data_IF_660582841458
#
_entry.id   IF_660582841458
#
_cell.length_a   1.000
_cell.length_b   1.000
_cell.length_c   1.000
_cell.angle_alpha   90.00
_cell.angle_beta   90.00
_cell.angle_gamma   90.00
#
_symmetry.space_group_name_H-M   'P 1'
#
loop_
_entity.id
_entity.type
_entity.pdbx_description
1 polymer ?
#
# COMPACT_ATOMS: atom_id res chain seq x y z
N UNK A 1 -3.44 21.44 -4.90
CA UNK A 1 -4.58 20.23 -4.53
C UNK A 1 -4.69 21.09 -2.58
N UNK A 2 -5.79 21.30 -2.34
CA UNK A 2 -6.30 21.80 -1.18
C UNK A 2 -6.20 20.49 0.11
N UNK A 3 -6.41 21.06 1.45
CA UNK A 3 -6.46 19.90 2.15
C UNK A 3 -7.57 19.03 2.43
N UNK A 4 -7.95 17.64 2.81
CA UNK A 4 -8.99 17.37 2.91
C UNK A 4 -10.03 16.74 1.55
N UNK A 5 -9.30 17.66 0.47
CA UNK A 5 -10.04 17.24 -0.97
C UNK A 5 -9.39 16.39 -2.12
N UNK A 6 -10.02 14.98 -2.40
CA UNK A 6 -9.49 14.33 -3.52
C UNK A 6 -10.06 14.50 -4.81
N UNK A 7 -10.71 15.39 -5.33
CA UNK A 7 -11.15 15.72 -6.05
C UNK A 7 -9.88 15.65 -7.34
N UNK A 8 -8.73 16.14 -7.31
CA UNK A 8 -7.74 16.45 -8.13
C UNK A 8 -7.10 15.12 -8.05
N UNK A 9 -6.97 14.31 -7.32
CA UNK A 9 -6.35 13.48 -6.88
C UNK A 9 -7.32 11.85 -8.11
N UNK A 10 -8.37 11.65 -7.54
CA UNK A 10 -9.61 11.09 -8.26
C UNK A 10 -9.62 11.28 -9.79
N UNK A 11 -9.90 12.76 -9.89
CA UNK A 11 -9.32 12.92 -11.77
C UNK A 11 -8.20 12.22 -12.22
N UNK A 12 -6.76 12.49 -11.53
CA UNK A 12 -5.73 11.74 -12.31
C UNK A 12 -5.66 10.61 -12.62
N UNK A 13 -6.12 9.66 -11.22
CA UNK A 13 -5.41 8.45 -11.13
C UNK A 13 -6.83 7.23 -10.49
N UNK A 14 -6.84 6.28 -10.72
CA UNK A 14 -8.15 5.32 -10.06
C UNK A 14 -7.48 5.02 -8.52
N UNK A 15 -7.35 5.73 -7.52
CA UNK A 15 -6.89 4.96 -6.26
C UNK A 15 -8.28 4.31 -5.71
N UNK A 16 -7.65 3.23 -4.65
CA UNK A 16 -8.68 2.46 -4.10
C UNK A 16 -9.36 3.50 -3.30
N UNK A 17 -9.57 4.79 -2.60
CA UNK A 17 -9.88 5.68 -1.81
C UNK A 17 -10.71 6.09 -2.30
N UNK A 18 -11.08 6.46 -3.91
CA UNK A 18 -11.99 7.25 -4.82
C UNK A 18 -13.11 6.16 -5.08
N UNK A 19 -13.24 4.90 -4.50
CA UNK A 19 -14.55 4.50 -4.81
C UNK A 19 -15.43 4.57 -3.40
N UNK A 20 -14.68 5.13 -2.31
CA UNK A 20 -15.30 5.74 -1.26
C UNK A 20 -16.42 6.85 -1.29
N UNK A 21 -15.98 7.80 -2.25
CA UNK A 21 -16.70 8.70 -2.53
C UNK A 21 -17.86 8.35 -3.82
N UNK A 22 -17.78 7.33 -4.42
CA UNK A 22 -18.86 6.97 -5.30
C UNK A 22 -20.55 7.12 -4.55
N UNK A 23 -21.36 7.61 -5.04
CA UNK A 23 -22.69 7.97 -4.14
C UNK A 23 -23.34 7.12 -5.27
N UNK A 24 -25.25 7.11 -5.04
CA UNK A 24 -25.93 6.28 -5.92
C UNK A 24 -26.39 6.85 -7.00
N UNK A 25 -25.60 7.99 -6.90
CA UNK A 25 -25.32 8.81 -8.97
C UNK A 25 -24.42 8.65 -9.30
N UNK A 26 -24.62 7.53 -10.21
CA UNK A 26 -23.57 7.14 -11.21
C UNK A 26 -23.17 7.99 -11.83
N UNK A 27 -23.79 9.18 -12.63
CA UNK A 27 -22.71 10.14 -12.99
C UNK A 27 -22.19 11.53 -12.51
N UNK A 28 -21.54 10.49 -11.07
CA UNK A 28 -20.46 11.23 -10.70
C UNK A 28 -19.18 10.72 -11.06
N UNK A 29 -19.58 9.26 -11.92
CA UNK A 29 -18.01 8.53 -12.45
C UNK A 29 -18.22 8.54 -13.58
N UNK A 30 -19.28 9.28 -14.28
CA UNK A 30 -18.75 9.65 -15.34
C UNK A 30 -18.45 10.62 -16.36
N UNK A 31 -17.40 11.20 -14.94
CA UNK A 31 -16.64 12.63 -15.62
C UNK A 31 -15.45 12.25 -15.05
N UNK A 32 -14.96 11.59 -14.10
CA UNK A 32 -14.04 11.10 -13.37
C UNK A 32 -13.30 9.44 -13.33
N UNK A 33 -12.19 9.54 -13.61
CA UNK A 33 -11.07 9.83 -14.24
C UNK A 33 -11.16 10.52 -15.76
N UNK A 34 -10.38 11.32 -16.28
CA UNK A 34 -10.50 11.58 -17.42
C UNK A 34 -10.74 10.76 -18.47
N UNK A 35 -9.39 9.85 -18.26
CA UNK A 35 -9.48 8.86 -19.11
C UNK A 35 -10.22 7.48 -18.73
N UNK A 36 -11.17 7.16 -18.91
CA UNK A 36 -12.35 5.67 -18.72
C UNK A 36 -11.60 4.95 -18.88
N UNK A 37 -10.68 3.69 -18.47
CA UNK A 37 -10.53 2.36 -18.75
C UNK A 37 -11.60 1.99 -19.48
N UNK A 38 -11.58 1.35 -20.88
CA UNK A 38 -12.48 0.48 -21.77
C UNK A 38 -13.04 -0.93 -20.87
N UNK A 39 -13.94 -1.36 -20.32
CA UNK A 39 -14.44 -2.05 -19.78
C UNK A 39 -14.09 -3.57 -20.80
N UNK A 40 -13.05 -4.02 -20.46
CA UNK A 40 -12.61 -5.64 -21.70
C UNK A 40 -13.10 -6.66 -20.46
N UNK A 41 -14.56 -7.17 -21.22
CA UNK A 41 -14.77 -8.62 -20.64
C UNK A 41 -13.80 -9.84 -20.74
N UNK A 42 -12.76 -10.04 -19.77
CA UNK A 42 -11.81 -10.52 -19.77
C UNK A 42 -11.56 -11.67 -19.27
N UNK A 43 -12.13 -12.59 -19.94
CA UNK A 43 -11.64 -13.94 -19.20
C UNK A 43 -10.74 -14.29 -20.07
N UNK A 44 -9.54 -14.07 -18.92
CA UNK A 44 -8.45 -15.21 -19.23
C UNK A 44 -7.32 -14.47 -18.12
N UNK A 45 -6.91 -15.03 -17.02
CA UNK A 45 -5.88 -14.04 -16.27
C UNK A 45 -5.24 -15.06 -16.34
N UNK A 46 -3.56 -14.44 -16.21
CA UNK A 46 -2.22 -14.95 -15.61
C UNK A 46 -1.86 -13.81 -15.22
N UNK A 47 -0.97 -13.74 -14.24
CA UNK A 47 0.56 -13.46 -13.94
C UNK A 47 1.05 -13.97 -12.53
N UNK A 48 1.93 -15.15 -12.61
CA UNK A 48 2.27 -15.60 -11.22
C UNK A 48 3.01 -14.78 -10.16
N UNK A 49 2.31 -15.26 -9.17
CA UNK A 49 3.58 -15.22 -7.76
C UNK A 49 3.42 -15.94 -6.77
N UNK A 50 4.62 -16.60 -5.67
CA UNK A 50 4.08 -17.71 -5.21
C UNK A 50 3.14 -17.39 -3.67
N UNK A 51 3.33 -16.18 -3.36
CA UNK A 51 2.58 -15.42 -1.84
C UNK A 51 1.17 -14.74 -1.94
N UNK A 52 0.89 -14.46 -3.38
CA UNK A 52 -0.51 -14.02 -3.85
C UNK A 52 -1.40 -15.24 -4.44
N UNK A 53 -0.98 -16.36 -4.56
CA UNK A 53 -1.70 -17.60 -4.90
C UNK A 53 -2.72 -17.37 -4.18
N UNK A 54 -2.76 -17.46 -2.25
CA UNK A 54 -4.09 -18.06 -1.65
C UNK A 54 -5.37 -17.24 -2.07
N UNK A 55 -4.54 -16.12 -1.52
CA UNK A 55 -5.55 -14.42 -1.07
C UNK A 55 -6.07 -13.93 -2.74
N UNK A 56 -5.24 -14.36 -4.02
CA UNK A 56 -5.84 -14.14 -5.45
C UNK A 56 -6.78 -15.22 -6.01
N UNK A 57 -6.53 -16.43 -4.86
CA UNK A 57 -7.28 -17.49 -5.58
C UNK A 57 -8.88 -17.54 -4.62
N UNK A 58 -8.83 -16.94 -3.12
CA UNK A 58 -9.68 -16.40 -2.84
C UNK A 58 -10.31 -15.44 -3.16
N UNK A 59 -9.74 -14.43 -3.70
CA UNK A 59 -10.73 -13.55 -4.54
C UNK A 59 -10.95 -13.51 -5.58
N UNK A 60 -10.31 -13.90 -6.32
CA UNK A 60 -11.20 -14.81 -7.67
C UNK A 60 -12.24 -15.31 -7.15
N UNK A 61 -11.97 -16.75 -6.68
CA UNK A 61 -13.73 -17.26 -6.27
C UNK A 61 -14.49 -16.37 -5.46
N UNK A 62 -14.42 -15.85 -4.95
CA UNK A 62 -15.06 -14.50 -4.28
C UNK A 62 -15.79 -13.78 -5.24
N UNK A 63 -14.89 -12.96 -6.51
CA UNK A 63 -15.29 -12.35 -7.15
C UNK A 63 -15.96 -12.95 -8.61
N UNK A 64 -15.70 -14.38 -9.01
CA UNK A 64 -16.58 -15.15 -10.13
C UNK A 64 -17.97 -15.69 -8.86
N UNK A 65 -17.78 -16.02 -7.84
CA UNK A 65 -19.09 -16.03 -7.09
C UNK A 65 -19.82 -15.13 -7.07
N UNK A 66 -19.52 -14.02 -6.64
CA UNK A 66 -20.20 -12.37 -7.07
C UNK A 66 -20.67 -12.43 -8.59
N UNK A 67 -19.78 -12.35 -9.53
CA UNK A 67 -20.14 -12.24 -10.63
C UNK A 67 -21.39 -13.16 -11.28
N UNK A 68 -21.24 -14.85 -10.85
CA UNK A 68 -22.04 -15.83 -11.51
C UNK A 68 -23.77 -15.80 -10.87
N UNK A 69 -23.56 -14.87 -9.27
CA UNK A 69 -24.79 -14.48 -8.60
C UNK A 69 -25.56 -13.15 -8.73
N UNK A 70 -24.68 -12.33 -9.41
CA UNK A 70 -25.04 -11.28 -10.58
C UNK A 70 -25.73 -11.32 -11.25
N UNK A 71 -27.05 -11.87 -11.33
CA UNK A 71 -28.63 -11.34 -12.41
C UNK A 71 -29.22 -10.21 -11.51
N UNK A 72 -28.33 -9.02 -12.67
CA UNK A 72 -29.28 -7.54 -12.33
C UNK A 72 -28.86 -6.65 -11.43
N UNK A 73 -27.72 -7.17 -10.60
CA UNK A 73 -27.87 -5.85 -9.56
C UNK A 73 -26.35 -4.95 -9.56
N UNK A 74 -26.62 -4.22 -10.60
CA UNK A 74 -25.72 -2.96 -10.91
C UNK A 74 -25.16 -2.37 -8.88
N UNK A 75 -26.36 -2.11 -8.50
CA UNK A 75 -26.18 -1.77 -6.87
C UNK A 75 -25.37 -2.50 -5.81
N UNK A 76 -25.38 -4.13 -6.07
CA UNK A 76 -24.43 -4.72 -5.75
C UNK A 76 -22.68 -4.58 -5.93
N UNK A 77 -22.64 -4.67 -7.52
CA UNK A 77 -21.11 -4.24 -7.49
C UNK A 77 -20.58 -2.51 -7.04
N UNK A 78 -21.41 -1.87 -7.13
CA UNK A 78 -21.51 -0.23 -6.04
C UNK A 78 -20.82 -1.00 -4.50
N UNK A 79 -21.54 -1.31 -4.33
CA UNK A 79 -21.72 -1.68 -3.27
C UNK A 79 -20.57 -2.61 -2.53
N UNK A 80 -19.75 -3.75 -3.09
CA UNK A 80 -18.62 -4.49 -3.00
C UNK A 80 -17.38 -3.67 -3.50
N UNK A 81 -17.46 -2.69 -4.14
CA UNK A 81 -16.63 -1.75 -4.46
C UNK A 81 -16.24 -0.67 -3.54
N UNK A 82 -17.23 -0.12 -2.73
CA UNK A 82 -17.03 0.55 -1.86
C UNK A 82 -16.35 -0.38 -0.53
N UNK A 83 -17.09 -1.49 -0.18
CA UNK A 83 -16.04 -2.27 0.73
C UNK A 83 -14.42 -2.89 0.76
N UNK A 84 -14.35 -3.07 -1.17
CA UNK A 84 -13.12 -3.26 -1.18
C UNK A 84 -11.90 -1.66 -0.90
N UNK A 85 -12.47 -1.24 -1.80
CA UNK A 85 -12.04 0.69 -1.22
C UNK A 85 -11.67 0.37 0.35
N UNK A 86 -12.53 0.39 0.85
CA UNK A 86 -12.40 0.72 2.59
C UNK A 86 -11.45 -0.68 3.48
N UNK A 87 -11.43 -1.80 2.56
CA UNK A 87 -10.72 -2.77 3.24
C UNK A 87 -9.17 -2.14 2.65
N UNK A 88 -8.88 -1.78 1.11
CA UNK A 88 -7.70 -1.48 0.78
C UNK A 88 -7.02 -0.48 1.55
N UNK A 89 -7.71 0.57 2.26
CA UNK A 89 -7.36 1.49 2.78
C UNK A 89 -7.09 1.39 4.05
N UNK A 90 -7.50 0.33 4.66
CA UNK A 90 -7.56 -0.17 6.01
C UNK A 90 -6.14 -0.80 6.09
N UNK A 91 -6.24 -1.73 4.84
CA UNK A 91 -4.57 -2.50 4.99
C UNK A 91 -3.61 -1.68 4.93
N UNK A 92 -3.58 -0.80 3.64
CA UNK A 92 -2.42 0.09 3.60
C UNK A 92 -1.95 1.16 4.75
N UNK A 93 -2.68 1.72 5.76
CA UNK A 93 -2.61 2.35 6.94
C UNK A 93 -1.62 1.41 7.81
N UNK A 94 -2.58 0.21 7.84
CA UNK A 94 -2.06 -0.50 8.77
C UNK A 94 -0.77 -1.17 8.50
N UNK A 95 -0.12 -1.55 7.29
CA UNK A 95 1.15 -1.49 7.17
C UNK A 95 1.98 -0.62 7.34
N UNK A 96 1.78 0.38 6.75
CA UNK A 96 2.79 1.59 7.71
C UNK A 96 2.83 1.98 9.01
N UNK A 97 1.79 2.07 9.42
CA UNK A 97 1.44 1.50 11.07
C UNK A 97 2.76 0.52 11.49
N UNK A 98 2.56 -0.82 11.13
CA UNK A 98 3.56 -2.04 11.40
C UNK A 98 4.96 -1.78 11.01
N UNK A 99 5.22 -0.75 9.43
CA UNK A 99 6.53 -0.58 9.23
C UNK A 99 7.24 0.54 10.31
N UNK A 100 6.56 1.49 10.78
CA UNK A 100 7.03 2.56 11.90
C UNK A 100 7.31 1.68 12.86
N UNK A 101 6.50 0.82 13.42
CA UNK A 101 6.72 -0.21 15.05
C UNK A 101 7.86 -1.18 14.41
N UNK A 102 7.91 -1.66 13.36
CA UNK A 102 9.11 -2.36 13.26
C UNK A 102 10.57 -1.64 13.44
N UNK A 103 10.38 -0.58 12.89
CA UNK A 103 11.75 0.37 13.16
C UNK A 103 11.85 0.60 14.68
N UNK A 104 10.77 0.83 15.42
CA UNK A 104 11.20 1.22 16.90
C UNK A 104 11.65 0.41 17.40
N UNK A 105 11.26 -1.22 17.10
CA UNK A 105 11.79 -2.12 17.39
C UNK A 105 13.55 -2.47 17.35
N UNK A 106 13.91 -2.04 16.31
CA UNK A 106 15.75 -2.34 16.10
C UNK A 106 16.71 -1.20 16.99
N UNK A 107 15.69 -0.59 18.00
CA UNK A 107 16.82 0.06 18.86
C UNK A 107 17.04 -1.05 20.26
N UNK A 108 16.27 -1.84 20.27
CA UNK A 108 16.78 -3.07 21.27
C UNK A 108 15.76 -2.66 22.49
N UNK A 109 14.98 -1.79 22.79
CA UNK A 109 14.24 -1.17 23.83
C UNK A 109 13.21 -2.39 24.48
N UNK A 110 13.29 -3.50 23.79
CA UNK A 110 12.10 -4.54 23.72
C UNK A 110 13.30 -5.63 23.72
N UNK A 111 13.32 -6.78 24.23
CA UNK A 111 14.00 -7.80 24.10
C UNK A 111 13.78 -8.48 22.70
N UNK A 112 14.58 -8.64 21.52
CA UNK A 112 14.28 -8.99 20.18
C UNK A 112 13.63 -10.55 20.34
N UNK A 113 12.10 -10.69 19.94
CA UNK A 113 11.99 -12.11 19.92
C UNK A 113 11.05 -12.02 21.53
N UNK A 114 10.93 -11.30 22.05
CA UNK A 114 10.13 -11.62 23.34
C UNK A 114 8.34 -11.51 22.65
N UNK A 115 7.81 -12.11 23.35
CA UNK A 115 6.41 -12.40 22.96
C UNK A 115 5.36 -10.75 23.38
N UNK A 116 5.95 -10.26 24.21
CA UNK A 116 5.39 -8.64 24.73
C UNK A 116 5.95 -7.67 23.22
N UNK A 117 6.82 -7.64 22.53
CA UNK A 117 7.56 -6.73 21.67
C UNK A 117 6.38 -7.48 20.37
N UNK A 118 5.99 -8.89 19.89
CA UNK A 118 5.15 -9.33 18.66
C UNK A 118 4.10 -9.04 19.31
N UNK A 119 3.05 -9.23 20.15
CA UNK A 119 1.87 -8.92 21.08
C UNK A 119 2.14 -7.32 20.55
N UNK A 120 2.79 -6.75 21.01
CA UNK A 120 2.71 -5.24 20.66
C UNK A 120 2.57 -4.86 19.49
N UNK A 121 3.22 -4.96 18.38
CA UNK A 121 3.06 -4.93 17.14
C UNK A 121 1.65 -5.51 16.36
N UNK A 122 1.59 -6.89 17.10
CA UNK A 122 0.54 -7.37 16.50
C UNK A 122 -0.92 -6.61 17.18
N UNK A 123 -1.32 -6.58 18.23
CA UNK A 123 -2.56 -5.83 18.46
C UNK A 123 -2.54 -4.35 18.40
N UNK A 124 -1.56 -3.76 18.23
CA UNK A 124 -1.57 -2.41 18.32
C UNK A 124 -2.11 -1.88 16.39
N UNK A 125 -1.13 -2.86 15.32
CA UNK A 125 -1.44 -3.09 14.43
C UNK A 125 -3.29 -3.52 13.61
N UNK A 126 -3.79 -4.66 14.54
CA UNK A 126 -5.13 -4.69 14.30
C UNK A 126 -6.04 -3.25 14.93
N UNK A 127 -5.45 -3.26 15.86
CA UNK A 127 -6.37 -1.80 16.30
C UNK A 127 -6.01 -0.83 15.38
N UNK A 128 -5.59 -0.17 14.77
CA UNK A 128 -5.45 0.47 13.48
C UNK A 128 -5.94 -0.17 12.07
N UNK A 129 -6.38 -1.07 12.18
CA UNK A 129 -6.85 -2.04 10.98
C UNK A 129 -8.23 -1.38 11.14
N UNK A 130 -8.56 -2.41 12.44
CA UNK A 130 -10.17 -1.84 12.62
C UNK A 130 -10.33 -0.48 12.49
N UNK A 131 -10.10 0.01 13.41
CA UNK A 131 -10.54 2.12 13.98
C UNK A 131 -9.91 2.78 11.96
N UNK A 132 -9.32 2.45 11.07
CA UNK A 132 -9.21 2.99 9.80
C UNK A 132 -10.41 2.31 9.17
N UNK A 133 -10.31 0.95 9.27
CA UNK A 133 -11.39 0.03 8.47
C UNK A 133 -13.10 0.66 8.20
N UNK A 134 -13.49 1.42 9.92
CA UNK A 134 -14.60 2.12 10.29
C UNK A 134 -14.56 3.20 9.66
N UNK A 135 -13.54 4.23 9.95
CA UNK A 135 -13.70 5.72 9.34
C UNK A 135 -13.75 5.44 7.83
N UNK A 136 -12.88 4.23 7.08
CA UNK A 136 -13.43 4.24 5.76
C UNK A 136 -14.81 3.73 4.95
N UNK A 137 -15.27 2.79 6.05
CA UNK A 137 -16.54 2.01 5.78
C UNK A 137 -17.36 3.90 6.34
N UNK A 138 -17.32 4.08 7.10
CA UNK A 138 -18.24 5.33 7.70
C UNK A 138 -18.38 6.20 6.70
N UNK A 139 -17.09 6.59 6.22
CA UNK A 139 -17.23 7.87 4.78
C UNK A 139 -18.02 6.80 3.50
N UNK A 140 -18.02 6.33 3.40
CA UNK A 140 -18.15 5.09 2.18
C UNK A 140 -20.07 4.90 1.99
N UNK A 141 -20.36 5.00 3.33
CA UNK A 141 -21.69 3.89 3.68
C UNK A 141 -22.42 5.31 4.48
N UNK A 142 -21.65 6.53 5.01
CA UNK A 142 -23.00 7.82 5.64
C UNK A 142 -23.25 6.69 7.07
N UNK A 143 -22.71 6.15 7.87
CA UNK A 143 -23.41 5.70 9.19
C UNK A 143 -23.42 7.06 10.12
N UNK A 144 -22.32 7.83 10.33
CA UNK A 144 -22.63 9.33 10.79
C UNK A 144 -22.33 10.46 10.33
N UNK A 145 -23.27 11.68 10.79
CA UNK A 145 -23.32 12.41 10.00
C UNK A 145 -21.81 13.61 10.21
N UNK A 146 -20.84 13.24 10.69
CA UNK A 146 -19.64 13.83 10.77
C UNK A 146 -18.61 13.76 9.74
N UNK A 147 -18.32 12.32 9.52
CA UNK A 147 -18.13 12.20 8.42
C UNK A 147 -17.95 11.26 7.04
N UNK A 148 -19.44 12.10 6.45
CA UNK A 148 -20.27 12.19 5.34
C UNK A 148 -19.53 13.07 4.64
N UNK A 149 -19.24 12.60 3.45
CA UNK A 149 -19.18 13.88 2.58
C UNK A 149 -20.03 14.68 2.40
N UNK A 150 -20.08 16.44 2.07
CA UNK A 150 -21.20 17.09 2.15
C UNK A 150 -21.66 16.98 0.63
N UNK A 151 -22.75 17.08 -0.04
CA UNK A 151 -23.93 17.36 -1.20
C UNK A 151 -23.00 18.45 -2.21
N UNK A 152 -22.36 19.38 -1.27
CA UNK A 152 -21.74 20.54 -1.79
C UNK A 152 -20.71 19.97 -2.80
N UNK A 153 -19.81 19.19 -1.64
CA UNK A 153 -18.87 18.66 -2.10
C UNK A 153 -18.02 17.74 -2.16
N UNK A 154 -18.43 16.66 -3.19
CA UNK A 154 -18.15 14.79 -2.49
C UNK A 154 -17.51 14.09 -2.64
N UNK A 155 -15.95 15.42 -2.85
CA UNK A 155 -14.62 14.25 -2.47
C UNK A 155 -14.20 15.17 -1.15
N UNK A 156 -14.96 15.42 -0.53
CA UNK A 156 -14.01 16.25 1.13
C UNK A 156 -14.16 15.33 1.96
N UNK A 157 -12.57 15.00 2.46
CA UNK A 157 -13.21 14.40 4.08
C UNK A 157 -11.40 14.31 4.65
N UNK A 158 -11.68 15.20 5.36
CA UNK A 158 -10.21 15.58 5.73
C UNK A 158 -10.07 14.51 7.04
N UNK A 159 -10.19 13.92 7.51
CA UNK A 159 -10.08 12.80 8.60
C UNK A 159 -9.48 11.79 7.55
N UNK A 160 -10.10 11.02 6.22
CA UNK A 160 -9.33 10.01 5.79
C UNK A 160 -8.38 10.45 4.87
N UNK A 161 -8.54 12.19 4.49
CA UNK A 161 -6.89 12.67 3.97
C UNK A 161 -5.83 12.74 4.72
N UNK A 162 -6.57 13.05 6.13
CA UNK A 162 -4.79 12.84 6.86
C UNK A 162 -4.39 11.67 7.24
N UNK A 163 -5.37 10.87 7.62
CA UNK A 163 -4.85 9.04 7.83
C UNK A 163 -4.10 7.92 6.27
N UNK A 164 -5.41 8.25 5.29
CA UNK A 164 -4.61 7.79 4.18
C UNK A 164 -3.48 8.07 3.32
N UNK A 165 -3.21 9.79 3.36
CA UNK A 165 -2.12 10.47 2.72
C UNK A 165 -0.93 10.77 3.59
N UNK A 166 -1.07 11.76 4.30
CA UNK A 166 0.09 12.17 5.64
C UNK A 166 0.32 11.15 6.58
N UNK A 167 -0.29 10.40 7.34
CA UNK A 167 -0.19 9.02 7.90
C UNK A 167 1.37 8.48 7.55
N UNK A 168 0.99 8.13 6.53
CA UNK A 168 2.06 7.07 5.90
C UNK A 168 3.53 7.86 5.69
N UNK A 169 3.47 8.96 5.10
CA UNK A 169 4.45 10.02 4.63
C UNK A 169 5.18 10.01 6.06
N UNK A 170 4.78 10.38 7.56
CA UNK A 170 5.22 10.53 8.52
C UNK A 170 5.84 9.39 8.80
N UNK A 171 4.82 8.04 8.97
CA UNK A 171 5.15 6.99 9.17
C UNK A 171 6.53 6.18 8.56
N UNK A 172 6.71 6.45 7.13
CA UNK A 172 8.23 6.30 6.23
C UNK A 172 9.40 7.00 6.61
N UNK A 173 9.04 8.67 7.14
CA UNK A 173 9.79 9.30 7.73
C UNK A 173 10.64 8.88 8.89
N UNK A 174 9.95 8.73 9.94
CA UNK A 174 9.92 8.29 10.81
C UNK A 174 11.29 6.73 11.44
N UNK A 175 10.44 5.52 9.91
CA UNK A 175 11.19 4.45 9.56
C UNK A 175 12.31 4.84 9.11
N UNK A 176 12.71 5.81 8.66
CA UNK A 176 13.80 5.58 7.94
C UNK A 176 14.73 6.92 8.84
N UNK A 177 14.12 7.93 9.27
CA UNK A 177 14.95 8.16 10.21
C UNK A 177 15.56 7.01 11.06
N UNK A 178 14.70 6.12 12.05
CA UNK A 178 15.53 5.30 12.89
C UNK A 178 16.30 4.22 12.52
N UNK A 179 15.93 3.95 11.37
CA UNK A 179 17.02 3.14 10.39
C UNK A 179 18.13 3.56 10.02
N UNK A 180 18.55 4.96 9.42
CA UNK A 180 19.37 5.82 9.63
C UNK A 180 20.52 5.54 10.98
N UNK A 181 19.44 5.99 11.98
CA UNK A 181 20.49 6.18 13.40
C UNK A 181 21.29 5.04 13.63
N UNK A 182 20.32 3.66 13.32
CA UNK A 182 20.96 2.29 13.78
C UNK A 182 21.90 2.28 13.01
N UNK A 183 21.85 1.92 11.84
CA UNK A 183 23.36 1.99 10.60
C UNK A 183 24.32 2.95 11.18
N UNK A 184 24.21 4.10 11.49
CA UNK A 184 25.22 5.44 11.61
C UNK A 184 26.03 5.37 13.28
N UNK A 185 24.98 4.46 14.00
CA UNK A 185 25.65 4.83 15.35
C UNK A 185 25.73 2.87 15.62
N UNK A 186 25.24 2.38 15.48
CA UNK A 186 25.58 1.64 15.61
C UNK A 186 26.34 0.33 15.10
N UNK A 187 26.43 0.41 13.41
CA UNK A 187 26.95 -0.32 12.91
C UNK A 187 28.43 -0.36 12.25
N UNK A 188 28.98 -0.69 12.23
CA UNK A 188 30.56 -0.61 10.99
C UNK A 188 30.48 0.01 10.07
N UNK A 189 29.42 -0.98 9.16
CA UNK A 189 29.35 -1.30 7.76
C UNK A 189 28.25 -0.64 7.22
N UNK A 190 28.75 0.19 5.84
CA UNK A 190 27.51 0.91 5.44
C UNK A 190 26.75 0.31 4.55
N UNK A 191 27.37 -0.84 4.04
CA UNK A 191 26.56 -1.73 2.72
C UNK A 191 24.89 -1.48 3.06
N UNK A 192 24.08 -1.19 4.46
CA UNK A 192 23.16 -1.80 4.23
C UNK A 192 22.23 0.06 3.78
N UNK A 193 22.61 0.72 4.02
CA UNK A 193 22.31 2.33 3.04
C UNK A 193 22.04 2.15 2.13
N UNK A 194 22.85 1.47 0.90
CA UNK A 194 22.28 1.41 -0.15
C UNK A 194 20.51 0.36 -0.65
N UNK A 195 20.72 -0.48 0.13
CA UNK A 195 19.25 -1.01 0.16
C UNK A 195 17.99 -0.03 0.96
N UNK A 196 18.47 0.59 1.62
CA UNK A 196 17.60 1.32 2.17
C UNK A 196 17.10 2.11 1.02
N UNK A 197 18.16 3.13 0.16
CA UNK A 197 18.01 4.01 -0.28
C UNK A 197 17.21 3.48 -1.79
N UNK A 198 17.74 2.41 -2.29
CA UNK A 198 16.77 1.73 -2.99
C UNK A 198 15.57 1.56 -2.92
N UNK A 199 15.15 0.61 -1.93
CA UNK A 199 13.64 1.14 -1.21
C UNK A 199 13.06 2.25 -1.33
N UNK A 200 13.54 3.19 -1.37
CA UNK A 200 13.39 4.26 -0.83
C UNK A 200 12.96 5.50 -2.54
N UNK A 201 14.06 5.00 -2.96
CA UNK A 201 13.59 5.45 -4.80
C UNK A 201 12.74 4.39 -5.21
N UNK A 202 12.51 3.35 -5.07
CA UNK A 202 11.65 2.54 -6.10
C UNK A 202 10.14 3.20 -5.75
N UNK A 203 9.88 3.13 -4.14
CA UNK A 203 8.91 3.81 -3.33
C UNK A 203 8.70 5.27 -4.11
N UNK A 204 9.33 5.65 -4.56
CA UNK A 204 9.25 6.95 -4.59
C UNK A 204 8.44 7.42 -5.96
N UNK A 205 9.55 6.40 -6.90
CA UNK A 205 9.34 6.38 -8.43
C UNK A 205 7.82 5.56 -8.63
N UNK A 206 7.17 4.35 -7.96
CA UNK A 206 6.11 3.40 -7.85
C UNK A 206 4.92 5.03 -7.66
N UNK A 207 4.85 6.00 -6.70
CA UNK A 207 4.30 6.78 -6.30
C UNK A 207 3.88 8.03 -7.88
N UNK A 208 4.90 8.29 -8.49
CA UNK A 208 5.15 9.34 -9.60
C UNK A 208 4.67 8.53 -10.40
N UNK A 209 4.53 7.17 -10.67
CA UNK A 209 3.96 6.37 -11.96
C UNK A 209 2.07 6.56 -11.79
N UNK A 210 1.91 6.28 -10.40
CA UNK A 210 0.65 6.20 -9.84
C UNK A 210 0.00 7.86 -9.90
N UNK A 211 0.85 8.39 -9.82
CA UNK A 211 0.30 9.81 -8.82
C UNK A 211 -0.15 10.66 -10.58
N UNK A 212 1.31 10.66 -11.22
CA UNK A 212 1.47 11.78 -12.46
C UNK A 212 1.02 10.86 -13.74
N UNK A 213 2.19 9.77 -14.10
CA UNK A 213 2.38 9.13 -15.41
C UNK A 213 0.93 8.46 -15.83
N UNK A 214 -0.07 8.44 -15.17
CA UNK A 214 -1.07 7.40 -15.06
C UNK A 214 -2.38 7.80 -15.66
N UNK A 215 -2.73 9.43 -16.49
CA UNK A 215 -3.08 9.95 -17.29
C UNK A 215 -2.53 9.89 -18.42
N UNK A 216 -1.27 10.06 -18.49
CA UNK A 216 -0.82 10.18 -20.31
C UNK A 216 -0.36 8.83 -20.60
N UNK A 217 -0.33 7.63 -19.88
CA UNK A 217 -0.44 6.38 -20.26
C UNK A 217 -1.96 6.40 -20.83
N UNK A 218 -2.80 6.01 -20.16
CA UNK A 218 -4.15 5.95 -20.18
C UNK A 218 -4.63 6.59 -21.82
N UNK A 219 -4.39 7.81 -21.64
CA UNK A 219 -5.14 8.83 -22.68
C UNK A 219 -3.84 8.25 -24.03
N UNK A 220 -2.54 7.90 -24.21
CA UNK A 220 -1.71 7.46 -25.16
C UNK A 220 -2.28 6.20 -25.70
N UNK A 221 -2.69 5.07 -24.58
CA UNK A 221 -3.17 4.11 -24.68
C UNK A 221 -4.94 4.09 -25.04
N UNK A 222 -5.35 4.84 -25.52
CA UNK A 222 -6.53 5.34 -26.16
C UNK A 222 -7.63 3.98 -24.74
N UNK A 223 -7.41 4.44 -23.37
CA UNK A 223 -8.31 4.04 -22.51
C UNK A 223 -8.12 2.35 -22.27
N UNK A 224 -6.86 1.36 -22.73
CA UNK A 224 -6.87 0.05 -22.40
C UNK A 224 -5.68 -0.48 -21.68
N UNK A 225 -5.12 0.45 -20.90
CA UNK A 225 -3.82 0.38 -19.65
C UNK A 225 -3.81 1.61 -19.31
N UNK A 226 -3.95 1.37 -17.71
CA UNK A 226 -3.39 2.56 -16.98
C UNK A 226 -1.91 2.07 -15.98
N UNK A 227 -1.11 3.37 -15.35
CA UNK A 227 -0.11 3.40 -14.26
C UNK A 227 -0.38 2.13 -13.24
N UNK A 228 -1.19 1.55 -12.79
CA UNK A 228 -1.42 0.83 -12.00
C UNK A 228 -0.48 -0.48 -11.94
N UNK A 229 -0.30 -1.33 -12.87
CA UNK A 229 0.46 -2.44 -13.04
C UNK A 229 2.48 -1.88 -12.50
N UNK A 230 2.47 -1.12 -13.07
CA UNK A 230 3.63 -0.70 -12.90
C UNK A 230 3.82 -0.06 -11.52
N UNK A 231 3.02 0.39 -11.05
CA UNK A 231 3.12 0.98 -9.84
C UNK A 231 2.99 -0.15 -8.28
N UNK A 232 2.86 -0.89 -8.46
CA UNK A 232 2.38 -2.36 -7.50
C UNK A 232 3.94 -3.03 -8.26
N UNK A 233 4.78 -3.64 -9.36
CA UNK A 233 5.71 -3.92 -9.83
C UNK A 233 6.92 -3.35 -8.66
N UNK A 234 6.54 -1.83 -9.12
CA UNK A 234 8.22 -0.63 -8.02
C UNK A 234 7.41 -0.87 -6.50
N UNK A 235 6.14 -0.92 -6.36
CA UNK A 235 6.33 -0.96 -4.56
C UNK A 235 6.84 -2.58 -4.06
N UNK A 236 6.28 -3.55 -4.60
CA UNK A 236 7.00 -5.06 -4.31
C UNK A 236 8.83 -4.49 -4.61
N UNK A 237 9.42 -4.44 -5.44
CA UNK A 237 9.95 -4.17 -5.43
C UNK A 237 11.00 -3.47 -4.50
N UNK A 238 10.38 -2.41 -3.73
CA UNK A 238 10.66 -1.28 -2.65
C UNK A 238 10.41 -2.34 -1.33
N UNK A 239 9.58 -3.30 -1.64
CA UNK A 239 9.53 -4.32 -0.57
C UNK A 239 10.61 -5.54 -0.39
N UNK A 240 10.81 -6.08 -1.62
CA UNK A 240 12.26 -6.78 -1.68
C UNK A 240 13.53 -5.81 -1.12
N UNK A 241 13.78 -4.60 -0.80
CA UNK A 241 15.00 -3.89 -1.18
C UNK A 241 14.63 -3.35 0.34
N UNK A 242 13.70 -3.39 1.27
CA UNK A 242 13.75 -3.40 2.85
C UNK A 242 13.39 -4.89 3.43
N UNK A 243 13.10 -6.06 2.56
CA UNK A 243 13.68 -7.39 2.94
C UNK A 243 15.21 -7.26 3.12
N UNK A 244 16.06 -6.90 2.33
CA UNK A 244 17.45 -7.19 2.05
C UNK A 244 18.29 -6.16 2.96
N UNK A 245 17.49 -4.79 3.17
CA UNK A 245 18.19 -4.47 4.31
C UNK A 245 17.86 -4.89 5.45
N UNK A 246 16.20 -5.32 6.37
CA UNK A 246 16.21 -6.58 7.18
C UNK A 246 17.33 -7.46 7.34
N UNK A 247 17.33 -8.25 6.43
CA UNK A 247 18.67 -9.18 6.01
C UNK A 247 19.96 -8.96 6.48
N UNK A 248 20.71 -7.97 5.69
CA UNK A 248 21.86 -7.56 5.88
C UNK A 248 22.20 -7.05 7.02
N UNK A 249 21.38 -6.37 8.01
CA UNK A 249 21.44 -5.97 9.77
C UNK A 249 21.28 -7.09 10.65
N UNK A 250 20.60 -8.27 10.28
CA UNK A 250 20.45 -9.29 11.26
C UNK A 250 21.16 -10.84 10.98
N UNK A 251 21.80 -10.57 9.85
CA UNK A 251 22.80 -11.86 9.22
C UNK A 251 23.99 -11.33 8.91
N UNK A 252 24.41 -10.48 9.41
CA UNK A 252 25.57 -9.88 8.86
C UNK A 252 26.39 -10.85 8.04
N UNK A 253 27.20 -10.77 7.25
CA UNK A 253 28.27 -11.38 6.71
C UNK A 253 28.66 -12.54 6.44
N UNK A 254 27.67 -13.59 6.19
CA UNK A 254 27.78 -14.91 5.93
C UNK A 254 28.80 -15.24 4.67
N UNK A 255 28.63 -14.34 3.85
CA UNK A 255 29.66 -14.58 2.48
C UNK A 255 30.98 -14.07 2.41
N UNK A 256 31.65 -13.55 3.11
CA UNK A 256 33.16 -13.06 3.75
C UNK A 256 33.83 -13.93 4.57
N UNK A 257 33.04 -15.14 5.12
CA UNK A 257 34.06 -16.61 5.62
C UNK A 257 34.05 -17.51 4.45
N UNK A 258 33.73 -17.50 2.84
CA UNK A 258 34.06 -18.27 2.48
C UNK A 258 34.97 -17.81 1.55
N UNK A 259 36.21 -17.15 1.20
CA UNK A 259 36.98 -16.30 0.59
C UNK A 259 38.37 -16.34 1.28
N UNK A 260 38.64 -16.93 2.82
CA UNK A 260 39.63 -17.20 3.21
C UNK A 260 40.06 -18.56 2.58
N UNK A 261 40.97 -18.57 1.69
CA UNK A 261 42.19 -19.97 0.99
C UNK A 261 42.87 -20.63 2.62
N UNK A 262 42.15 -21.14 3.32
CA UNK A 262 42.82 -21.91 4.20
C UNK A 262 44.08 -21.94 3.71
N UNK A 263 45.28 -21.42 5.09
CA UNK A 263 46.52 -21.62 4.21
C UNK A 263 47.40 -23.00 4.41
N UNK A 264 47.56 -23.30 3.13
CA UNK A 264 48.31 -24.65 2.85
C UNK A 264 49.55 -23.95 2.85
N UNK A 265 50.25 -23.66 4.33
CA UNK A 265 51.78 -23.70 4.66
C UNK A 265 52.02 -24.18 5.69
N UNK A 266 52.15 -25.26 6.75
CA UNK A 266 53.43 -25.23 7.04
C UNK A 266 54.34 -26.94 7.69
N UNK A 267 55.42 -27.30 7.61
CA UNK A 267 55.51 -28.61 7.12
C UNK A 267 55.35 -29.49 8.42
#
# INVERSE_FOLDING_TARGET
MKFGDFESLCRLTNLPVCTLFVGNDSSLLSDHPKCKLNSYDAGSAYIVDLSDLVVTAVAILLAAYCVIKTHEKLAAVETVNKWLGAVNVALTVSFFWMLMLAGFVGFQLLPDGSAFSLFSILISTIIVLVGIGYIAADTAFGVTDTLKPKADRPFYSPGLFFVYLIFPIISIALYLCAQLVIVFRFLAVRKPLLWLLGALVLFVLSQIFMLVISDEICNGTNGRIDGTMFSTLLNFGSLVMIYFFWNSITEGDGDEYFDDPIDKHNP
#
